data_IF_590345399572
#
_entry.id   IF_590345399572
#
_cell.length_a   1.000
_cell.length_b   1.000
_cell.length_c   1.000
_cell.angle_alpha   90.00
_cell.angle_beta   90.00
_cell.angle_gamma   90.00
#
_symmetry.space_group_name_H-M   'P 1'
#
loop_
_entity.id
_entity.type
_entity.pdbx_description
1 polymer ?
#
# COMPACT_ATOMS: atom_id res chain seq x y z
N UNK A 1 -11.19 -14.78 4.46
CA UNK A 1 -11.86 -14.78 3.24
C UNK A 1 -11.78 -14.01 2.20
N UNK A 2 -11.69 -12.60 1.99
CA UNK A 2 -11.73 -11.64 1.64
C UNK A 2 -10.05 -11.72 1.17
N UNK A 3 -9.65 -11.72 1.42
CA UNK A 3 -7.80 -12.18 0.64
C UNK A 3 -7.79 -12.90 -0.74
N UNK A 4 -8.76 -14.04 -0.38
CA UNK A 4 -8.65 -14.88 -1.59
C UNK A 4 -9.00 -14.39 -3.26
N UNK A 5 -9.96 -12.76 -2.96
CA UNK A 5 -10.73 -12.41 -3.86
C UNK A 5 -9.61 -11.06 -3.93
N UNK A 6 -8.95 -10.28 -3.15
CA UNK A 6 -8.10 -9.14 -3.21
C UNK A 6 -6.72 -9.54 -3.99
N UNK A 7 -6.53 -10.94 -3.95
CA UNK A 7 -4.98 -11.33 -4.25
C UNK A 7 -4.54 -11.28 -5.86
N UNK A 8 -6.13 -11.92 -6.48
CA UNK A 8 -5.51 -12.39 -7.85
C UNK A 8 -5.81 -10.73 -8.34
N UNK A 9 -6.60 -9.73 -7.72
CA UNK A 9 -6.91 -8.27 -8.10
C UNK A 9 -5.42 -7.89 -8.31
N UNK A 10 -5.12 -8.10 -6.81
CA UNK A 10 -3.68 -7.16 -6.69
C UNK A 10 -2.38 -8.00 -7.63
N UNK A 11 -2.31 -9.13 -7.90
CA UNK A 11 -1.50 -10.02 -8.61
C UNK A 11 -1.78 -9.72 -10.68
N UNK A 12 -3.34 -9.02 -10.49
CA UNK A 12 -3.61 -8.81 -12.03
C UNK A 12 -2.93 -7.17 -12.45
N UNK A 13 -3.08 -6.05 -11.04
CA UNK A 13 -2.53 -5.11 -11.28
C UNK A 13 -1.59 -4.78 -10.90
N UNK A 14 -0.45 -5.63 -10.22
CA UNK A 14 1.02 -5.49 -10.74
C UNK A 14 1.45 -5.91 -12.01
N UNK A 15 1.28 -7.27 -12.04
CA UNK A 15 1.62 -7.80 -14.08
C UNK A 15 1.20 -6.81 -14.68
N UNK A 16 -0.31 -5.96 -14.89
CA UNK A 16 -0.86 -5.01 -16.08
C UNK A 16 0.32 -3.71 -16.00
N UNK A 17 0.62 -3.04 -14.63
CA UNK A 17 1.41 -2.32 -14.46
C UNK A 17 2.93 -2.62 -14.81
N UNK A 18 3.88 -3.92 -14.30
CA UNK A 18 5.01 -4.59 -14.62
C UNK A 18 4.86 -4.08 -16.73
N UNK A 19 3.96 -4.61 -16.97
CA UNK A 19 3.73 -5.02 -18.46
C UNK A 19 3.51 -3.51 -19.31
N UNK A 20 2.86 -2.85 -18.71
CA UNK A 20 3.06 -1.58 -19.13
C UNK A 20 4.47 -0.44 -18.92
N UNK A 21 4.66 -0.93 -17.70
CA UNK A 21 6.38 -0.70 -17.81
C UNK A 21 7.26 -1.01 -18.65
N UNK A 22 7.07 -2.45 -19.34
CA UNK A 22 8.26 -2.16 -20.45
C UNK A 22 7.67 -2.30 -21.78
N UNK A 23 6.81 -1.78 -22.02
CA UNK A 23 6.30 -1.68 -23.19
C UNK A 23 6.37 0.24 -23.75
N UNK A 24 5.61 0.99 -23.57
CA UNK A 24 5.29 2.28 -23.85
C UNK A 24 5.02 3.00 -22.23
N UNK A 25 5.18 2.82 -21.13
CA UNK A 25 5.45 4.01 -19.91
C UNK A 25 3.00 3.64 -19.87
N UNK A 26 2.37 4.65 -18.71
CA UNK A 26 1.65 4.78 -18.78
C UNK A 26 0.87 5.97 -18.88
N UNK A 27 0.27 5.73 -20.08
CA UNK A 27 -0.60 7.13 -21.16
C UNK A 27 -1.52 7.23 -20.56
N UNK A 28 -2.24 8.29 -20.67
CA UNK A 28 -3.51 8.64 -20.26
C UNK A 28 -4.79 7.85 -20.65
N UNK A 29 -4.68 7.03 -21.61
CA UNK A 29 -5.54 5.71 -21.72
C UNK A 29 -5.40 4.80 -20.78
N UNK A 30 -4.48 3.78 -20.66
CA UNK A 30 -3.83 2.98 -19.85
C UNK A 30 -3.84 3.74 -18.40
N UNK A 31 -3.90 4.52 -18.15
CA UNK A 31 -4.30 5.31 -16.99
C UNK A 31 -5.92 5.41 -16.35
N UNK A 32 -6.68 6.11 -17.47
CA UNK A 32 -7.86 6.18 -16.96
C UNK A 32 -8.71 4.68 -17.14
N UNK A 33 -7.83 3.34 -17.73
CA UNK A 33 -8.81 2.27 -17.47
C UNK A 33 -8.15 1.46 -16.03
N UNK A 34 -6.91 1.48 -15.71
CA UNK A 34 -6.56 1.15 -14.33
C UNK A 34 -7.74 2.18 -13.56
N UNK A 35 -7.81 3.37 -13.65
CA UNK A 35 -8.73 4.23 -12.42
C UNK A 35 -9.90 3.50 -12.76
N UNK A 36 -10.74 3.05 -13.79
CA UNK A 36 -12.01 2.90 -13.48
C UNK A 36 -12.17 0.95 -13.41
N UNK A 37 -11.00 -0.05 -13.20
CA UNK A 37 -10.75 -0.66 -12.72
C UNK A 37 -10.43 -0.77 -11.30
N UNK A 38 -10.16 0.30 -10.85
CA UNK A 38 -10.56 0.03 -9.29
C UNK A 38 -11.99 1.04 -8.99
N UNK A 39 -12.29 1.46 -9.52
CA UNK A 39 -13.87 2.11 -9.32
C UNK A 39 -14.46 0.47 -9.89
N UNK A 40 -14.37 -0.21 -10.44
CA UNK A 40 -15.23 -1.18 -10.96
C UNK A 40 -14.76 -2.46 -9.72
N UNK A 41 -13.70 -3.05 -9.41
CA UNK A 41 -13.27 -2.97 -8.10
C UNK A 41 -13.90 -3.33 -6.88
N UNK A 42 -14.27 -1.57 -6.29
CA UNK A 42 -14.78 -1.30 -5.48
C UNK A 42 -16.29 -1.42 -5.45
N UNK A 43 -17.09 -0.95 -6.11
CA UNK A 43 -18.44 -1.15 -6.58
C UNK A 43 -18.76 -3.06 -6.55
N UNK A 44 -18.09 -3.57 -7.09
CA UNK A 44 -17.94 -5.55 -7.11
C UNK A 44 -17.89 -5.65 -5.77
N UNK A 45 -16.88 -5.20 -4.92
CA UNK A 45 -16.47 -5.29 -3.52
C UNK A 45 -17.79 -4.81 -2.10
N UNK A 46 -18.18 -4.12 -2.59
CA UNK A 46 -19.51 -3.06 -2.35
C UNK A 46 -20.73 -4.30 -2.13
N UNK A 47 -21.17 -4.71 -3.46
CA UNK A 47 -22.34 -5.31 -3.85
C UNK A 47 -21.73 -6.78 -4.01
N UNK A 48 -20.33 -7.30 -3.53
CA UNK A 48 -20.59 -8.67 -2.91
C UNK A 48 -20.74 -8.71 -1.81
N UNK A 49 -20.22 -8.06 -0.75
CA UNK A 49 -19.91 -8.19 0.55
C UNK A 49 -20.85 -6.72 1.32
N UNK A 50 -21.81 -7.06 1.12
CA UNK A 50 -22.73 -5.45 1.77
C UNK A 50 -22.20 -5.34 3.59
N UNK A 51 -22.61 -6.42 3.91
CA UNK A 51 -22.33 -6.71 5.60
C UNK A 51 -21.10 -7.39 6.04
N UNK A 52 -19.78 -7.38 5.38
CA UNK A 52 -18.79 -7.36 5.81
C UNK A 52 -18.18 -6.50 6.80
N UNK A 53 -18.54 -4.87 6.11
CA UNK A 53 -18.19 -3.44 7.27
C UNK A 53 -18.42 -4.20 8.58
N UNK A 54 -19.99 -4.99 8.34
CA UNK A 54 -20.67 -4.67 10.11
C UNK A 54 -20.24 -5.96 10.83
N UNK A 55 -20.04 -7.27 10.04
CA UNK A 55 -19.26 -8.50 10.76
C UNK A 55 -17.89 -8.28 11.28
N UNK A 56 -16.98 -7.35 10.51
CA UNK A 56 -15.46 -6.97 11.24
C UNK A 56 -15.80 -6.07 11.58
N UNK A 57 -16.48 -5.44 11.94
CA UNK A 57 -17.27 -4.47 13.09
C UNK A 57 -17.49 -5.34 14.08
N UNK A 58 -18.17 -5.92 14.43
CA UNK A 58 -18.61 -6.80 15.15
C UNK A 58 -17.84 -7.62 15.94
N UNK A 59 -16.73 -7.93 15.66
CA UNK A 59 -15.62 -8.90 15.84
C UNK A 59 -14.64 -8.21 16.40
N UNK A 60 -14.65 -6.64 16.61
CA UNK A 60 -13.75 -5.42 16.69
C UNK A 60 -14.25 -4.78 17.60
N UNK A 61 -15.30 -4.72 17.80
CA UNK A 61 -15.81 -2.99 18.48
C UNK A 61 -16.90 -4.23 19.91
N UNK A 62 -16.29 -3.83 20.87
CA UNK A 62 -16.65 -4.44 22.33
C UNK A 62 -18.66 -4.59 21.70
N UNK A 63 -19.44 -5.20 22.42
CA UNK A 63 -20.67 -4.92 22.27
C UNK A 63 -21.64 -3.73 22.96
N UNK A 64 -22.29 -2.75 22.15
CA UNK A 64 -22.51 -1.82 22.21
C UNK A 64 -23.25 -1.35 24.08
N UNK A 65 -21.97 -0.39 23.84
CA UNK A 65 -21.98 0.22 25.23
C UNK A 65 -23.38 1.40 25.01
N UNK A 66 -23.95 2.14 26.07
CA UNK A 66 -25.24 2.82 25.59
C UNK A 66 -24.69 3.84 24.64
N UNK A 67 -26.40 4.32 23.57
CA UNK A 67 -26.10 4.95 22.28
C UNK A 67 -25.47 5.98 22.69
N UNK A 68 -24.21 6.41 21.46
CA UNK A 68 -22.95 7.35 21.89
C UNK A 68 -23.55 8.70 21.73
N UNK A 69 -23.54 9.89 22.44
CA UNK A 69 -24.34 11.06 23.00
C UNK A 69 -23.70 12.30 21.37
N UNK A 70 -24.00 12.95 21.18
CA UNK A 70 -23.22 13.78 20.17
C UNK A 70 -22.18 14.20 20.73
N UNK A 71 -22.05 14.41 21.79
CA UNK A 71 -20.39 14.54 22.34
C UNK A 71 -19.68 13.75 22.57
N UNK A 72 -19.80 12.79 22.25
CA UNK A 72 -19.09 11.39 22.44
C UNK A 72 -18.30 11.41 21.04
N UNK A 73 -19.33 11.58 19.89
CA UNK A 73 -19.24 11.16 18.32
C UNK A 73 -18.71 12.36 17.88
N UNK A 74 -19.05 13.56 18.22
CA UNK A 74 -17.63 14.82 18.10
C UNK A 74 -16.39 14.87 18.71
N UNK A 75 -16.33 14.55 19.74
CA UNK A 75 -15.32 13.64 20.06
C UNK A 75 -14.23 13.26 19.46
N UNK A 76 -15.02 11.59 19.12
CA UNK A 76 -14.33 10.76 18.38
C UNK A 76 -13.85 11.43 16.77
N UNK A 77 -14.69 11.94 16.46
CA UNK A 77 -14.19 12.67 15.42
C UNK A 77 -13.55 13.79 14.73
N UNK A 78 -13.20 14.49 16.45
CA UNK A 78 -12.54 15.65 16.21
C UNK A 78 -11.00 14.41 16.71
N UNK A 79 -10.84 13.78 17.27
CA UNK A 79 -9.54 12.70 17.42
C UNK A 79 -9.26 11.74 16.53
N UNK A 80 -10.55 11.34 15.72
CA UNK A 80 -10.18 10.72 13.99
C UNK A 80 -9.36 11.63 12.96
N UNK A 81 -9.63 12.93 12.88
CA UNK A 81 -9.03 13.61 11.81
C UNK A 81 -8.06 14.32 12.61
N UNK A 82 -7.99 14.83 13.98
CA UNK A 82 -6.57 15.22 14.31
C UNK A 82 -5.27 14.36 14.27
N UNK A 83 -5.61 13.07 14.69
CA UNK A 83 -5.01 11.43 14.23
C UNK A 83 -4.33 11.41 12.79
N UNK A 84 -5.45 11.67 12.00
CA UNK A 84 -5.09 11.72 10.82
C UNK A 84 -4.13 12.59 10.21
N UNK A 85 -4.84 14.28 10.47
CA UNK A 85 -3.66 14.97 10.15
C UNK A 85 -2.58 14.47 10.74
N UNK A 86 -2.11 14.15 11.92
CA UNK A 86 -0.54 14.25 12.48
C UNK A 86 -0.27 12.81 12.44
N UNK A 87 -0.70 11.97 11.21
CA UNK A 87 -0.13 11.43 10.35
C UNK A 87 0.27 11.95 9.30
N UNK A 88 -0.57 12.46 8.67
CA UNK A 88 0.20 12.98 7.09
C UNK A 88 0.77 13.92 7.33
N UNK A 89 1.29 15.08 8.89
CA UNK A 89 2.13 15.90 8.49
C UNK A 89 3.18 15.51 9.09
N UNK A 90 3.31 14.09 9.82
CA UNK A 90 4.19 13.94 10.50
C UNK A 90 4.80 12.29 9.26
N UNK A 91 4.49 12.27 8.56
CA UNK A 91 4.78 11.28 7.18
C UNK A 91 5.75 12.53 6.34
N UNK A 92 4.95 13.66 5.97
CA UNK A 92 5.59 14.41 5.41
C UNK A 92 7.00 15.21 5.76
N UNK A 93 6.76 15.18 6.51
CA UNK A 93 7.82 16.20 7.59
C UNK A 93 9.03 15.24 7.96
N UNK A 94 8.97 14.15 7.87
CA UNK A 94 9.88 12.85 7.57
C UNK A 94 10.31 12.44 6.55
N UNK A 95 9.73 12.63 5.43
CA UNK A 95 10.41 12.53 3.77
C UNK A 95 11.17 13.47 3.41
N UNK A 96 10.61 14.66 4.27
CA UNK A 96 11.55 16.00 3.83
C UNK A 96 12.69 15.95 4.32
N UNK A 97 12.66 15.69 5.30
CA UNK A 97 13.95 15.68 6.41
C UNK A 97 15.00 14.75 6.00
N UNK A 98 14.26 13.35 5.71
CA UNK A 98 15.36 12.80 5.47
C UNK A 98 15.53 12.32 3.37
N UNK A 99 14.69 13.13 2.89
CA UNK A 99 15.19 13.30 1.61
C UNK A 99 16.11 14.48 1.31
N UNK A 100 16.09 15.74 2.25
CA UNK A 100 17.39 16.30 2.55
C UNK A 100 19.02 15.93 2.62
N UNK A 101 18.77 14.91 3.85
CA UNK A 101 19.88 14.00 4.45
C UNK A 101 20.58 13.33 3.08
N UNK A 102 19.42 12.41 2.45
CA UNK A 102 20.04 11.45 1.32
C UNK A 102 20.59 12.38 0.26
N UNK A 103 19.97 13.68 -0.59
CA UNK A 103 20.56 14.50 -1.38
C UNK A 103 22.01 14.92 -0.89
N UNK A 104 22.35 15.15 0.26
CA UNK A 104 23.66 15.81 0.82
C UNK A 104 24.26 14.66 0.86
N UNK A 105 24.16 13.39 1.18
CA UNK A 105 24.99 12.43 1.26
C UNK A 105 24.76 11.58 -0.41
N UNK A 106 24.52 12.41 -1.42
CA UNK A 106 24.99 12.42 -2.63
C UNK A 106 23.98 10.88 -3.34
N UNK A 107 23.01 10.25 -2.78
CA UNK A 107 22.18 9.60 -2.85
C UNK A 107 21.12 9.95 -4.77
N UNK A 108 21.23 9.48 -5.58
CA UNK A 108 20.47 9.81 -6.69
C UNK A 108 19.40 10.10 -6.09
N UNK A 109 18.56 10.99 -7.04
CA UNK A 109 17.12 11.79 -6.59
C UNK A 109 15.90 10.45 -7.23
N UNK A 110 16.47 9.49 -7.85
CA UNK A 110 15.79 8.26 -8.32
C UNK A 110 15.59 7.12 -7.22
N UNK A 111 17.01 6.96 -6.56
CA UNK A 111 16.95 6.25 -5.37
C UNK A 111 16.38 6.58 -4.46
N UNK A 112 16.20 8.53 -3.85
CA UNK A 112 15.27 8.97 -2.88
C UNK A 112 14.06 8.58 -3.45
N UNK A 113 13.55 8.62 -4.52
CA UNK A 113 12.19 8.28 -4.91
C UNK A 113 11.70 6.95 -4.49
N UNK A 114 12.13 5.73 -5.44
CA UNK A 114 12.20 4.30 -5.03
C UNK A 114 12.15 4.12 -3.59
N UNK A 115 12.49 5.10 -2.29
CA UNK A 115 13.72 4.41 -0.79
C UNK A 115 12.82 5.55 -0.06
N UNK A 116 13.21 6.36 0.39
CA UNK A 116 12.64 7.58 0.96
C UNK A 116 11.51 7.64 0.90
N UNK A 117 10.91 8.23 -0.30
CA UNK A 117 9.80 9.19 -0.81
C UNK A 117 8.84 7.62 -0.05
N UNK A 118 9.16 6.94 -1.49
CA UNK A 118 8.08 5.33 -1.12
C UNK A 118 8.09 5.08 0.18
N UNK A 119 8.41 4.86 0.95
CA UNK A 119 8.98 4.11 2.78
C UNK A 119 8.29 5.68 2.98
N UNK A 120 8.25 6.67 3.19
CA UNK A 120 7.62 7.94 3.88
C UNK A 120 6.44 7.58 3.79
N UNK A 121 5.70 7.96 2.34
CA UNK A 121 4.63 8.20 1.92
C UNK A 121 3.36 6.71 2.72
N UNK A 122 3.86 5.73 2.98
CA UNK A 122 3.60 4.38 3.48
C UNK A 122 3.40 4.38 4.95
N UNK A 123 4.30 5.52 5.82
CA UNK A 123 4.35 5.65 7.23
C UNK A 123 2.99 5.62 7.70
N UNK A 124 1.64 6.04 7.33
CA UNK A 124 0.61 6.05 7.83
C UNK A 124 0.14 4.87 8.03
N UNK A 125 0.10 3.96 7.02
CA UNK A 125 -0.47 2.63 6.56
C UNK A 125 0.69 1.33 7.50
N UNK A 126 1.65 1.78 7.11
CA UNK A 126 2.70 0.95 8.32
C UNK A 126 1.96 1.20 9.62
N UNK A 127 2.35 2.11 10.45
CA UNK A 127 1.65 2.59 11.92
C UNK A 127 -0.27 1.73 12.11
N UNK A 128 -1.16 2.13 11.18
CA UNK A 128 -2.36 1.48 11.09
C UNK A 128 -2.02 0.20 11.04
N UNK A 129 -1.55 -0.40 10.25
CA UNK A 129 -1.15 -1.85 10.03
C UNK A 129 -0.22 -2.41 11.34
N UNK A 130 0.17 -1.81 11.89
CA UNK A 130 1.21 -2.50 12.88
C UNK A 130 0.07 -2.22 14.16
N UNK A 131 -0.65 -1.32 14.53
CA UNK A 131 -1.69 -1.28 15.48
C UNK A 131 -3.25 -2.25 15.35
N UNK A 132 -3.42 -2.70 14.12
CA UNK A 132 -4.29 -3.38 14.00
C UNK A 132 -3.69 -4.86 14.22
N UNK A 133 -2.32 -5.33 13.53
CA UNK A 133 -1.95 -6.80 14.33
C UNK A 133 -1.22 -6.91 15.47
N UNK A 134 -1.09 -5.76 16.09
CA UNK A 134 -0.59 -5.58 17.90
C UNK A 134 -1.72 -5.64 18.58
N UNK A 135 -3.14 -5.30 17.91
CA UNK A 135 -4.03 -5.99 18.80
C UNK A 135 -4.91 -7.49 18.54
N UNK A 136 -3.94 -8.11 17.61
CA UNK A 136 -4.52 -9.11 17.22
C UNK A 136 -5.75 -9.31 15.62
N UNK A 137 -5.44 -8.45 15.13
CA UNK A 137 -6.21 -7.76 14.34
C UNK A 137 -6.03 -8.16 12.73
N UNK A 138 -5.00 -9.42 12.81
CA UNK A 138 -4.81 -10.07 11.68
C UNK A 138 -5.40 -10.18 10.18
N UNK A 139 -6.55 -10.10 10.43
CA UNK A 139 -7.63 -10.04 8.93
C UNK A 139 -7.54 -8.66 8.75
N UNK A 140 -7.58 -7.76 9.55
CA UNK A 140 -7.58 -6.06 9.36
C UNK A 140 -6.12 -5.95 8.70
N UNK A 141 -5.61 -5.59 9.40
CA UNK A 141 -3.94 -5.58 9.29
C UNK A 141 -3.35 -6.31 7.30
N UNK A 142 -4.02 -7.57 7.38
CA UNK A 142 -3.45 -8.04 6.01
C UNK A 142 -4.30 -7.17 4.48
N UNK A 143 -5.84 -6.49 5.16
CA UNK A 143 -6.93 -6.14 4.41
C UNK A 143 -6.15 -5.12 4.14
N UNK A 144 -5.86 -4.45 4.82
CA UNK A 144 -5.03 -2.77 4.81
C UNK A 144 -3.93 -2.90 3.74
N UNK A 145 -3.40 -4.01 4.03
CA UNK A 145 -1.95 -4.13 3.49
C UNK A 145 -1.91 -4.20 1.74
N UNK A 146 -3.34 -5.30 1.33
CA UNK A 146 -3.84 -5.49 0.29
C UNK A 146 -4.67 -4.42 -0.34
N UNK A 147 -5.39 -3.88 0.36
CA UNK A 147 -6.11 -2.92 -0.06
C UNK A 147 -5.70 -1.46 -0.58
N UNK A 148 -4.42 -0.90 0.35
CA UNK A 148 -3.72 0.12 -0.14
C UNK A 148 -2.62 -0.14 -0.78
N UNK A 149 -2.23 -1.59 -1.71
CA UNK A 149 -1.63 -1.94 -2.88
C UNK A 149 -2.37 -1.60 -3.80
N UNK A 150 -3.31 -1.95 -3.91
CA UNK A 150 -4.69 -1.86 -4.76
C UNK A 150 -5.19 -0.72 -5.16
N UNK A 151 -4.92 -0.03 -4.34
CA UNK A 151 -5.35 1.96 -4.30
C UNK A 151 -4.40 1.99 -5.09
N UNK A 152 -3.15 2.06 -4.58
CA UNK A 152 -1.89 3.01 -5.15
C UNK A 152 -1.94 2.38 -6.52
N UNK A 153 -1.82 1.14 -6.87
CA UNK A 153 -1.55 0.23 -7.82
C UNK A 153 -2.66 0.37 -9.09
N UNK A 154 -3.97 0.96 -8.56
CA UNK A 154 -5.17 1.21 -9.87
C UNK A 154 -5.59 2.53 -9.71
N UNK A 155 -5.39 3.09 -8.37
CA UNK A 155 -5.96 4.95 -7.98
C UNK A 155 -5.39 5.58 -8.12
N UNK A 156 -4.17 5.66 -7.75
CA UNK A 156 -3.09 6.49 -7.77
C UNK A 156 -1.91 6.55 -8.61
N UNK A 157 -1.84 5.30 -9.26
CA UNK A 157 -1.01 5.19 -10.33
C UNK A 157 -2.21 5.43 -11.54
N UNK A 158 -2.95 5.03 -11.57
CA UNK A 158 -4.13 5.06 -12.67
C UNK A 158 -4.59 6.44 -13.11
N UNK A 159 -4.82 7.29 -11.53
CA UNK A 159 -5.57 8.81 -11.81
C UNK A 159 -4.04 9.49 -12.38
N UNK A 160 -2.96 9.23 -12.10
CA UNK A 160 -2.12 10.52 -12.40
C UNK A 160 -1.75 10.18 -13.62
N UNK A 161 -1.81 8.59 -14.02
CA UNK A 161 -1.54 8.22 -14.96
C UNK A 161 -2.85 8.99 -16.53
N UNK A 162 -3.33 8.99 -15.79
CA UNK A 162 -4.80 9.64 -16.73
C UNK A 162 -4.53 11.20 -16.85
N UNK A 163 -4.07 11.66 -15.88
CA UNK A 163 -4.13 13.17 -16.19
C UNK A 163 -2.42 13.19 -16.65
N UNK A 164 -1.80 12.62 -16.38
CA UNK A 164 -0.56 12.41 -16.96
C UNK A 164 0.77 11.93 -17.96
N UNK A 165 1.05 11.61 -19.08
CA UNK A 165 1.78 10.91 -19.36
C UNK A 165 3.04 10.27 -18.15
N UNK A 166 3.02 8.85 -18.09
CA UNK A 166 4.31 8.62 -16.87
C UNK A 166 5.10 7.30 -18.03
N UNK A 167 6.12 8.39 -17.87
CA UNK A 167 7.52 7.49 -18.63
C UNK A 167 8.40 6.72 -17.27
N UNK A 168 8.48 5.31 -17.26
CA UNK A 168 9.00 4.62 -16.64
C UNK A 168 10.82 4.99 -16.62
N UNK A 169 11.92 5.35 -16.13
CA UNK A 169 13.53 5.11 -16.24
C UNK A 169 13.70 4.00 -16.86
N UNK A 170 14.73 3.81 -17.55
CA UNK A 170 14.96 2.37 -18.18
C UNK A 170 15.65 2.01 -16.87
N UNK A 171 16.31 2.44 -16.20
CA UNK A 171 17.04 2.34 -14.99
C UNK A 171 16.16 1.25 -13.85
N UNK A 172 14.93 1.22 -13.94
CA UNK A 172 13.98 0.67 -13.15
C UNK A 172 13.49 -0.94 -14.03
N UNK A 173 13.77 -1.22 -14.52
CA UNK A 173 12.74 -1.72 -15.73
C UNK A 173 13.88 -3.50 -15.26
N UNK A 174 15.11 -3.19 -14.91
CA UNK A 174 15.75 -4.54 -14.58
C UNK A 174 15.89 -5.20 -13.05
N UNK A 175 15.05 -4.26 -12.70
CA UNK A 175 14.87 -4.59 -10.89
C UNK A 175 14.08 -3.96 -10.48
N UNK A 176 13.39 -2.95 -10.55
CA UNK A 176 12.23 -2.59 -9.46
C UNK A 176 10.62 -2.93 -9.63
N UNK A 177 10.76 -2.85 -11.45
CA UNK A 177 9.44 -3.53 -12.08
C UNK A 177 9.32 -4.98 -11.29
N UNK A 178 10.31 -5.81 -11.65
CA UNK A 178 10.65 -7.49 -11.30
C UNK A 178 10.24 -7.44 -9.87
N UNK A 179 10.94 -6.67 -9.37
CA UNK A 179 10.68 -6.40 -7.61
C UNK A 179 8.99 -6.36 -7.42
N UNK A 180 8.47 -5.17 -8.28
CA UNK A 180 7.06 -5.26 -7.95
C UNK A 180 6.27 -6.72 -8.25
N UNK A 181 6.45 -6.92 -9.29
CA UNK A 181 5.49 -8.41 -9.89
C UNK A 181 6.02 -9.37 -8.94
N UNK A 182 7.15 -9.75 -8.35
CA UNK A 182 7.65 -10.86 -7.42
C UNK A 182 6.76 -10.54 -6.06
N UNK A 183 6.62 -9.28 -5.28
CA UNK A 183 6.21 -8.82 -4.04
C UNK A 183 5.08 -9.24 -4.02
N UNK A 184 3.69 -9.58 -4.80
CA UNK A 184 2.22 -9.73 -4.34
C UNK A 184 2.86 -11.66 -4.14
N UNK A 185 3.54 -11.97 -5.26
CA UNK A 185 3.26 -13.66 -5.35
C UNK A 185 4.42 -13.93 -4.23
N UNK A 186 5.23 -13.39 -3.91
CA UNK A 186 6.22 -13.85 -2.55
C UNK A 186 5.17 -13.64 -1.10
N UNK A 187 4.30 -12.46 -1.35
CA UNK A 187 3.05 -12.59 0.08
C UNK A 187 2.33 -13.66 -0.50
N UNK A 188 1.73 -14.02 -1.51
CA UNK A 188 0.97 -15.06 -1.57
C UNK A 188 1.22 -16.98 -1.33
N UNK A 189 2.70 -16.86 -1.55
CA UNK A 189 3.17 -18.00 -1.74
C UNK A 189 3.39 -18.45 -0.30
N UNK A 190 3.87 -17.53 0.61
CA UNK A 190 3.91 -17.75 2.08
C UNK A 190 2.85 -17.32 3.07
N UNK A 191 1.51 -16.91 2.83
CA UNK A 191 0.44 -16.57 2.86
C UNK A 191 -1.02 -18.06 2.43
N UNK A 192 -0.13 -18.95 1.96
CA UNK A 192 -0.59 -20.05 1.26
C UNK A 192 -1.45 -21.23 2.06
N UNK A 193 -0.71 -21.48 3.20
CA UNK A 193 -0.86 -22.44 4.03
C UNK A 193 -2.03 -21.94 5.40
N UNK A 194 -1.14 -20.93 5.70
CA UNK A 194 -1.93 -20.88 7.16
C UNK A 194 -3.01 -18.97 6.69
N UNK A 195 -4.05 -18.14 6.80
CA UNK A 195 -4.61 -17.42 6.77
C UNK A 195 -4.02 -16.30 7.83
N UNK A 196 -2.95 -16.58 8.23
CA UNK A 196 -2.19 -15.49 9.22
C UNK A 196 -0.38 -15.46 8.81
N UNK A 197 -0.16 -14.72 8.52
CA UNK A 197 1.22 -14.70 8.52
C UNK A 197 2.18 -14.64 9.77
N UNK A 198 3.16 -15.82 9.76
CA UNK A 198 3.81 -16.21 10.68
C UNK A 198 4.72 -15.35 11.05
N UNK A 199 5.41 -15.23 12.60
CA UNK A 199 7.06 -14.62 12.42
C UNK A 199 7.62 -14.88 11.71
N UNK A 200 7.65 -15.65 11.43
CA UNK A 200 9.22 -16.35 10.07
C UNK A 200 8.90 -16.19 8.81
N UNK A 201 7.62 -15.90 8.17
CA UNK A 201 7.57 -15.45 7.33
C UNK A 201 7.71 -14.10 6.99
N UNK A 202 6.85 -13.40 8.47
CA UNK A 202 7.49 -11.53 8.18
C UNK A 202 8.82 -11.05 8.22
N UNK A 203 9.34 -12.14 9.15
CA UNK A 203 10.95 -12.04 8.98
C UNK A 203 11.70 -12.07 7.29
N UNK A 204 10.68 -13.27 6.50
CA UNK A 204 11.71 -13.81 5.01
C UNK A 204 10.90 -12.35 4.20
N UNK A 205 9.65 -11.35 4.56
CA UNK A 205 9.46 -10.43 4.09
C UNK A 205 10.12 -9.20 4.26
N UNK A 206 10.60 -9.12 5.66
CA UNK A 206 11.60 -8.18 5.91
C UNK A 206 12.94 -8.17 5.16
N UNK A 207 13.46 -9.23 5.12
CA UNK A 207 14.25 -9.54 4.42
C UNK A 207 15.00 -9.06 3.22
N UNK A 208 13.66 -9.56 2.70
CA UNK A 208 13.45 -9.61 1.15
C UNK A 208 13.16 -8.24 0.62
N UNK A 209 12.48 -7.69 1.21
CA UNK A 209 12.52 -5.96 1.29
C UNK A 209 13.75 -5.22 1.35
N UNK A 210 14.99 -5.32 2.84
CA UNK A 210 15.93 -4.59 3.11
C UNK A 210 16.92 -5.43 2.57
N UNK A 211 16.96 -6.83 1.46
CA UNK A 211 17.48 -6.84 0.59
C UNK A 211 17.48 -5.57 -0.84
N UNK A 212 16.37 -5.86 -1.35
CA UNK A 212 15.77 -4.85 -2.84
C UNK A 212 16.03 -3.41 -2.17
N UNK A 213 15.97 -3.15 -0.95
CA UNK A 213 16.51 -1.49 -0.54
C UNK A 213 18.41 -1.46 -0.60
N UNK A 214 18.70 -2.35 -0.34
CA UNK A 214 20.05 -2.17 -0.35
C UNK A 214 20.78 -2.34 -1.55
N UNK A 215 20.03 -3.15 -2.60
CA UNK A 215 20.45 -2.98 -4.35
C UNK A 215 20.30 -1.73 -4.83
N UNK A 216 18.86 -1.09 -4.35
CA UNK A 216 18.50 -0.05 -4.61
C UNK A 216 19.73 0.90 -4.64
N UNK A 217 19.77 1.30 -3.39
CA UNK A 217 21.05 2.21 -2.83
C UNK A 217 21.94 2.46 -3.25
N UNK A 218 22.83 0.89 -3.96
CA UNK A 218 24.19 0.63 -4.24
C UNK A 218 24.09 0.92 -5.77
N UNK A 219 23.16 0.95 -6.26
CA UNK A 219 22.81 1.33 -7.55
C UNK A 219 22.70 2.17 -7.75
N UNK A 220 22.22 3.28 -6.96
CA UNK A 220 21.97 4.62 -7.12
C UNK A 220 22.52 5.63 -6.48
N UNK A 221 23.98 5.16 -5.98
CA UNK A 221 25.00 6.00 -5.32
C UNK A 221 26.25 5.64 -6.30
N UNK A 222 26.28 4.92 -7.44
CA UNK A 222 27.15 4.64 -8.41
C UNK A 222 27.01 5.55 -10.09
#
# INVERSE_FOLDING_TARGET
RLLRWEMPVLLGATLAIAVLGFTAGIGHIAGAVLFVALLAFVGLSLWRQPDAAETLAADHVPAAHDPLTRLEIAREAVLLLLGMGGLALGSDLAVEGASGIAMRAGISEVAIGVTVIAIGTSLPEIVTTAVAAFRGNHDIALANVVGSNIFNLLGVLGLTGAVATLSVDNSLYLFEVPALAVSPVLLLALSWTDTHLNRKEGAVLLVAYFAVIAVVLVRGAG
#
